data_IF_057569070025
#
_entry.id   IF_057569070025
#
_cell.length_a   1.000
_cell.length_b   1.000
_cell.length_c   1.000
_cell.angle_alpha   90.00
_cell.angle_beta   90.00
_cell.angle_gamma   90.00
#
_symmetry.space_group_name_H-M   'P 1'
#
loop_
_entity.id
_entity.type
_entity.pdbx_description
1 polymer ?
#
# COMPACT_ATOMS: atom_id res chain seq x y z
N UNK A 1 -13.53 14.61 3.82
CA UNK A 1 -12.83 15.02 2.65
C UNK A 1 -12.10 14.08 1.93
N UNK A 2 -12.52 13.46 1.03
CA UNK A 2 -11.20 12.37 0.14
C UNK A 2 -10.64 13.50 -0.58
N UNK A 3 -9.69 13.79 -0.77
CA UNK A 3 -8.68 14.28 -1.56
C UNK A 3 -8.91 13.70 -3.04
N UNK A 4 -9.27 14.16 -4.17
CA UNK A 4 -9.28 13.03 -5.31
C UNK A 4 -8.01 12.95 -6.04
N UNK A 5 -8.44 11.84 -6.43
CA UNK A 5 -6.90 11.54 -7.73
C UNK A 5 -6.64 12.23 -8.91
N UNK A 6 -5.45 12.51 -8.14
CA UNK A 6 -4.84 13.50 -9.60
C UNK A 6 -3.72 12.27 -10.05
N UNK A 7 -2.73 12.98 -11.13
CA UNK A 7 -2.48 12.23 -11.58
C UNK A 7 -0.35 11.85 -11.32
N UNK A 8 -0.48 12.25 -10.11
CA UNK A 8 0.66 12.58 -9.02
C UNK A 8 0.43 10.71 -8.53
N UNK A 9 -0.65 10.63 -7.93
CA UNK A 9 -1.46 9.87 -7.44
C UNK A 9 -1.54 8.31 -7.87
N UNK A 10 -1.21 8.64 -8.96
CA UNK A 10 -1.56 7.34 -10.14
C UNK A 10 -0.35 6.91 -11.05
N UNK A 11 0.44 7.85 -10.87
CA UNK A 11 2.11 7.32 -11.32
C UNK A 11 2.90 7.05 -9.91
N UNK A 12 2.36 7.20 -8.50
CA UNK A 12 3.00 6.99 -7.70
C UNK A 12 2.45 5.09 -7.43
N UNK A 13 0.86 5.42 -7.37
CA UNK A 13 0.11 3.57 -7.50
C UNK A 13 0.72 2.60 -8.37
N UNK A 14 0.87 3.46 -9.72
CA UNK A 14 1.40 2.63 -10.52
C UNK A 14 3.33 1.75 -10.39
N UNK A 15 4.19 3.43 -10.18
CA UNK A 15 5.14 2.69 -9.72
C UNK A 15 5.74 1.98 -8.33
N UNK A 16 5.34 2.19 -7.32
CA UNK A 16 5.01 1.27 -6.12
C UNK A 16 4.63 0.10 -6.47
N UNK A 17 3.42 -0.33 -7.04
CA UNK A 17 3.41 -1.70 -7.03
C UNK A 17 4.37 -2.29 -7.84
N UNK A 18 4.53 -1.78 -9.04
CA UNK A 18 5.04 -2.23 -10.26
C UNK A 18 6.55 -2.83 -9.59
N UNK A 19 7.55 -1.79 -8.96
CA UNK A 19 8.57 -2.10 -8.06
C UNK A 19 8.37 -3.15 -7.06
N UNK A 20 7.94 -3.54 -6.51
CA UNK A 20 7.42 -4.63 -5.65
C UNK A 20 7.23 -5.59 -6.28
N UNK A 21 6.33 -5.59 -7.72
CA UNK A 21 6.16 -6.90 -8.53
C UNK A 21 7.48 -7.58 -9.30
N UNK A 22 8.32 -6.75 -9.27
CA UNK A 22 9.70 -6.68 -9.83
C UNK A 22 10.37 -7.67 -9.18
N UNK A 23 10.22 -7.28 -7.70
CA UNK A 23 10.97 -8.02 -6.86
C UNK A 23 10.05 -9.76 -6.57
N UNK A 24 9.18 -9.85 -6.57
CA UNK A 24 8.44 -10.95 -6.08
C UNK A 24 8.68 -11.70 -7.35
N UNK A 25 8.31 -11.84 -8.75
CA UNK A 25 8.67 -12.65 -10.01
C UNK A 25 9.36 -12.21 -11.09
N UNK A 26 9.03 -13.22 -12.11
CA UNK A 26 9.59 -12.81 -13.55
C UNK A 26 8.97 -11.54 -14.03
N UNK A 27 10.22 -10.88 -14.90
CA UNK A 27 9.55 -9.55 -15.83
C UNK A 27 8.17 -10.01 -16.73
N UNK A 28 7.98 -11.04 -16.96
CA UNK A 28 6.38 -11.12 -17.63
C UNK A 28 5.87 -10.81 -16.87
N UNK A 29 5.80 -11.67 -15.74
CA UNK A 29 4.90 -11.84 -14.63
C UNK A 29 4.65 -10.19 -14.31
N UNK A 30 5.44 -9.63 -13.69
CA UNK A 30 5.42 -8.19 -13.42
C UNK A 30 4.66 -7.24 -14.70
N UNK A 31 5.04 -7.35 -15.68
CA UNK A 31 4.66 -7.32 -16.80
C UNK A 31 2.71 -7.23 -16.97
N UNK A 32 2.65 -8.29 -16.27
CA UNK A 32 1.09 -8.93 -16.72
C UNK A 32 0.19 -8.01 -15.45
N UNK A 33 1.07 -7.92 -14.01
CA UNK A 33 0.71 -7.11 -12.92
C UNK A 33 0.29 -6.03 -13.38
N UNK A 34 1.30 -5.30 -13.72
CA UNK A 34 1.27 -3.65 -14.62
C UNK A 34 0.30 -3.72 -15.21
N UNK A 35 -0.39 -4.71 -16.33
CA UNK A 35 -1.32 -4.39 -16.82
C UNK A 35 -2.89 -4.54 -16.16
N UNK A 36 -2.91 -5.25 -15.35
CA UNK A 36 -4.03 -5.16 -14.39
C UNK A 36 -3.81 -4.26 -13.68
N UNK A 37 -3.06 -3.60 -12.81
CA UNK A 37 -3.54 -2.33 -12.40
C UNK A 37 -3.84 -1.14 -13.04
N UNK A 38 -3.22 -1.04 -14.46
CA UNK A 38 -3.77 -0.39 -15.46
C UNK A 38 -5.29 -0.36 -15.57
N UNK A 39 -5.25 -1.70 -15.98
CA UNK A 39 -6.86 -1.74 -16.16
C UNK A 39 -7.82 -1.13 -14.91
N UNK A 40 -7.84 -1.12 -13.74
CA UNK A 40 -8.30 -0.91 -12.45
C UNK A 40 -8.05 0.25 -12.48
N UNK A 41 -6.85 1.20 -13.02
CA UNK A 41 -7.12 2.75 -13.22
C UNK A 41 -8.42 3.13 -14.20
N UNK A 42 -8.77 2.58 -14.86
CA UNK A 42 -9.50 2.87 -15.91
C UNK A 42 -10.94 2.17 -15.92
N UNK A 43 -10.92 1.26 -15.17
CA UNK A 43 -12.43 0.96 -14.66
C UNK A 43 -12.87 1.74 -13.27
N UNK A 44 -11.69 2.69 -12.80
CA UNK A 44 -12.08 2.90 -11.35
C UNK A 44 -13.43 3.93 -11.58
N UNK A 45 -14.39 4.62 -10.61
CA UNK A 45 -15.69 5.15 -10.73
C UNK A 45 -14.60 6.37 -10.65
N UNK A 46 -15.53 7.65 -11.61
CA UNK A 46 -15.44 8.76 -11.01
C UNK A 46 -14.80 9.18 -9.48
N UNK A 47 -14.31 10.37 -9.28
CA UNK A 47 -14.12 11.07 -8.21
C UNK A 47 -13.78 9.51 -7.16
N UNK A 48 -13.49 8.92 -7.27
CA UNK A 48 -12.38 7.80 -5.83
C UNK A 48 -11.41 8.36 -5.90
N UNK A 49 -10.78 8.49 -4.66
CA UNK A 49 -9.72 8.75 -3.98
C UNK A 49 -8.87 7.63 -3.95
N UNK A 50 -7.51 7.78 -3.78
CA UNK A 50 -6.29 6.91 -3.74
C UNK A 50 -6.28 5.87 -2.79
N UNK A 51 -6.68 5.73 -1.56
CA UNK A 51 -6.95 4.84 -0.57
C UNK A 51 -8.24 3.64 -1.05
N UNK A 52 -8.93 3.90 -2.19
CA UNK A 52 -9.73 3.09 -2.87
C UNK A 52 -9.32 1.68 -3.70
N UNK A 53 -8.52 2.20 -4.13
CA UNK A 53 -7.36 1.14 -4.82
C UNK A 53 -6.59 0.41 -3.78
N UNK A 54 -6.45 0.06 -2.73
CA UNK A 54 -5.47 -0.31 -1.93
C UNK A 54 -6.02 -1.89 -1.67
N UNK A 55 -7.79 -2.47 -1.58
CA UNK A 55 -7.91 -3.58 -1.55
C UNK A 55 -7.77 -4.30 -2.37
N UNK A 56 -8.44 -3.65 -3.84
CA UNK A 56 -8.44 -4.41 -5.09
C UNK A 56 -6.66 -5.13 -5.72
N UNK A 57 -5.46 -3.66 -5.33
CA UNK A 57 -4.05 -4.55 -5.19
C UNK A 57 -3.69 -5.55 -4.31
N UNK A 58 -4.53 -5.31 -3.20
CA UNK A 58 -4.09 -6.49 -2.21
C UNK A 58 -4.57 -8.02 -2.92
N UNK A 59 -5.60 -7.72 -3.26
CA UNK A 59 -6.62 -8.85 -3.91
C UNK A 59 -5.38 -9.64 -4.86
N UNK A 60 -4.72 -8.66 -6.41
CA UNK A 60 -4.16 -9.07 -6.98
C UNK A 60 -2.72 -9.34 -6.49
N UNK A 61 -2.22 -8.94 -5.67
CA UNK A 61 -0.88 -9.53 -5.26
C UNK A 61 -1.10 -10.65 -4.58
N UNK A 62 -2.48 -10.91 -4.22
CA UNK A 62 -2.79 -11.78 -3.23
C UNK A 62 -2.61 -13.31 -4.66
N UNK A 63 -4.06 -12.71 -5.51
CA UNK A 63 -3.85 -13.81 -6.63
C UNK A 63 -2.75 -14.20 -7.28
N UNK A 64 -2.00 -12.97 -8.36
CA UNK A 64 -1.14 -13.45 -8.77
C UNK A 64 0.63 -14.01 -8.38
N UNK A 65 1.26 -13.67 -6.61
CA UNK A 65 2.04 -14.12 -6.06
C UNK A 65 2.28 -14.77 -5.27
N UNK A 66 0.93 -15.28 -4.49
CA UNK A 66 0.34 -15.58 -3.13
C UNK A 66 0.68 -15.09 -1.87
N UNK A 67 0.60 -13.24 -1.75
CA UNK A 67 0.87 -12.63 -0.56
C UNK A 67 -0.15 -12.87 0.26
N UNK A 68 0.41 -12.99 1.60
CA UNK A 68 -0.43 -12.95 2.84
C UNK A 68 -1.09 -11.54 2.40
N UNK A 69 -2.67 -11.70 3.33
CA UNK A 69 -3.10 -10.19 2.96
C UNK A 69 -2.52 -9.37 4.25
N UNK A 70 -2.03 -10.40 5.53
CA UNK A 70 -1.48 -9.47 6.81
C UNK A 70 0.03 -9.60 6.67
N UNK A 71 1.03 -9.29 5.31
CA UNK A 71 2.07 -9.75 4.74
C UNK A 71 2.96 -8.64 5.90
N UNK A 72 2.41 -7.34 6.26
CA UNK A 72 2.90 -6.31 7.12
C UNK A 72 2.98 -6.55 8.93
N UNK A 73 2.35 -8.14 9.14
CA UNK A 73 2.25 -8.81 10.12
C UNK A 73 3.56 -8.04 11.43
N UNK A 74 4.85 -8.36 10.85
CA UNK A 74 6.15 -8.34 12.03
C UNK A 74 6.37 -6.58 11.44
N UNK A 75 6.32 -6.18 10.89
CA UNK A 75 6.63 -5.15 10.36
C UNK A 75 5.43 -4.11 11.47
N UNK A 76 4.56 -4.29 11.44
CA UNK A 76 3.36 -3.37 12.78
C UNK A 76 3.80 -3.99 13.94
N UNK A 77 4.10 -5.27 14.41
CA UNK A 77 4.47 -6.05 15.70
C UNK A 77 5.68 -4.79 16.19
N UNK A 78 7.10 -5.09 15.18
CA UNK A 78 8.43 -4.14 15.32
C UNK A 78 7.99 -2.81 15.99
N UNK A 79 7.04 -2.15 14.81
CA UNK A 79 6.45 -0.93 14.84
C UNK A 79 5.93 -0.41 16.40
N UNK A 80 5.11 -1.12 16.35
CA UNK A 80 3.91 -1.20 17.77
C UNK A 80 5.09 -1.07 19.04
N UNK A 81 6.03 -2.72 19.46
CA UNK A 81 7.19 -2.27 20.33
C UNK A 81 7.51 -0.72 20.11
N UNK A 82 8.51 -0.94 19.52
CA UNK A 82 9.32 1.00 19.07
C UNK A 82 8.47 1.75 20.02
N UNK A 83 7.20 2.06 19.38
CA UNK A 83 6.37 2.78 20.00
C UNK A 83 5.75 2.92 21.31
N UNK A 84 5.42 1.90 22.01
CA UNK A 84 4.94 1.70 23.41
C UNK A 84 6.06 1.73 24.17
N UNK A 85 7.23 1.31 23.76
CA UNK A 85 8.27 0.97 24.66
C UNK A 85 8.38 3.14 24.95
N UNK A 86 8.29 4.12 24.02
CA UNK A 86 8.64 5.36 24.43
C UNK A 86 7.26 5.89 24.76
N UNK A 87 6.34 5.80 24.67
CA UNK A 87 4.74 6.50 24.93
C UNK A 87 5.11 6.90 26.18
N UNK A 88 5.80 6.15 27.44
CA UNK A 88 5.88 7.39 28.09
C UNK A 88 6.35 8.13 28.57
N UNK A 89 7.59 8.84 27.74
CA UNK A 89 8.59 9.46 27.09
C UNK A 89 7.40 10.50 26.78
N UNK A 90 7.00 10.05 25.41
CA UNK A 90 6.26 11.11 25.19
C UNK A 90 5.42 11.60 25.42
N UNK A 91 4.53 11.11 26.80
CA UNK A 91 3.79 11.14 27.46
C UNK A 91 4.36 12.76 28.30
N UNK A 92 5.10 12.46 29.19
CA UNK A 92 5.59 13.09 30.24
C UNK A 92 5.77 14.73 29.16
N UNK A 93 6.66 14.44 27.89
CA UNK A 93 6.86 15.44 26.82
C UNK A 93 5.56 16.57 27.11
N UNK A 94 4.15 15.75 26.33
CA UNK A 94 3.50 16.24 25.58
C UNK A 94 2.69 17.00 26.77
N UNK A 95 1.91 16.32 27.94
CA UNK A 95 1.42 16.69 29.19
C UNK A 95 1.97 17.74 30.11
N UNK A 96 3.66 18.47 29.81
CA UNK A 96 4.22 19.23 31.18
C UNK A 96 4.26 18.45 32.15
N UNK A 97 4.01 17.17 32.65
CA UNK A 97 4.05 16.77 34.19
C UNK A 97 5.79 16.01 34.24
#
# INVERSE_FOLDING_TARGET
MSIPIDTYCLQCLLRRNIALAQTLGTEEQAMAFAKEIMKLCIDAPEGVSSPWFGPQIADLLHDMYGLDYDRFRQEKLDSNRFVLERLPAIREKVTGA
#
